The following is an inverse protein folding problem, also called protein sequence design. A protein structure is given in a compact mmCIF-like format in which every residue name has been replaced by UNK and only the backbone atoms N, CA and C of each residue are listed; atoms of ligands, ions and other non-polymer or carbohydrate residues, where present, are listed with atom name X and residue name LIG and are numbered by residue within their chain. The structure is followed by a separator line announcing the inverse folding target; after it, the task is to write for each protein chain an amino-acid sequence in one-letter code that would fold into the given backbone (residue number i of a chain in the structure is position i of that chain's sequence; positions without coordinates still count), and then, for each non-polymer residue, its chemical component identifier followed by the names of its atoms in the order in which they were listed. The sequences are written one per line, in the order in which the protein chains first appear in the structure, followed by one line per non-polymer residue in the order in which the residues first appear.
data_IF_676171122328
#
_entry.id   IF_676171122328
#
_cell.length_a   1.000
_cell.length_b   1.000
_cell.length_c   1.000
_cell.angle_alpha   90.00
_cell.angle_beta   90.00
_cell.angle_gamma   90.00
#
_symmetry.space_group_name_H-M   'P 1'
#
loop_
_entity.id
_entity.type
_entity.pdbx_description
1 polymer ?
#
# COMPACT_ATOMS: atom_id res chain seq x y z
N UNK A 1 9.63 12.28 -38.62
CA UNK A 1 8.57 12.08 -38.14
C UNK A 1 7.74 10.95 -38.52
N UNK A 2 7.52 11.14 -40.08
CA UNK A 2 6.38 10.55 -41.31
C UNK A 2 6.95 9.40 -41.38
N UNK A 3 8.29 9.19 -41.30
CA UNK A 3 8.93 7.35 -42.05
C UNK A 3 8.72 6.79 -40.72
N UNK A 4 8.47 6.82 -39.98
CA UNK A 4 8.33 6.27 -38.34
C UNK A 4 7.10 5.44 -38.48
N UNK A 5 6.23 5.91 -38.63
CA UNK A 5 5.02 5.25 -38.77
C UNK A 5 4.65 4.08 -39.57
N UNK A 6 5.08 4.61 -40.61
CA UNK A 6 4.86 3.36 -42.41
C UNK A 6 5.53 1.80 -41.72
N UNK A 7 6.21 2.32 -41.04
CA UNK A 7 6.88 0.71 -40.78
C UNK A 7 6.75 -0.25 -39.71
N UNK A 8 5.54 0.40 -38.73
CA UNK A 8 5.17 -0.25 -37.60
C UNK A 8 3.37 -0.74 -38.25
N UNK A 9 3.03 -0.06 -39.41
CA UNK A 9 1.39 -0.63 -40.54
C UNK A 9 1.92 -1.73 -40.89
N UNK A 10 2.76 -2.36 -41.73
CA UNK A 10 2.93 -3.30 -42.24
C UNK A 10 3.93 -4.62 -41.18
N UNK A 11 2.83 -4.99 -39.83
CA UNK A 11 3.31 -6.04 -39.43
C UNK A 11 2.10 -6.57 -39.14
N UNK A 12 0.44 -5.98 -39.71
CA UNK A 12 -0.70 -6.53 -38.84
C UNK A 12 -1.18 -6.80 -40.15
N UNK A 13 -0.74 -8.41 -40.64
CA UNK A 13 -1.49 -8.92 -41.85
C UNK A 13 -1.37 -10.44 -41.51
N UNK A 14 -1.35 -11.36 -40.41
CA UNK A 14 -1.48 -12.80 -40.17
C UNK A 14 -3.08 -12.79 -39.17
N UNK A 15 -4.07 -12.70 -40.67
CA UNK A 15 -5.80 -13.15 -40.17
C UNK A 15 -5.30 -14.82 -39.90
N UNK A 16 -5.38 -15.21 -38.88
CA UNK A 16 -5.63 -16.70 -38.21
C UNK A 16 -6.87 -16.29 -37.38
N UNK A 17 -7.79 -17.40 -38.51
CA UNK A 17 -9.31 -17.03 -37.99
C UNK A 17 -8.87 -18.08 -36.60
N UNK A 18 -8.92 -17.67 -35.75
CA UNK A 18 -9.34 -18.52 -34.36
C UNK A 18 -10.63 -19.27 -34.23
N UNK A 19 -11.20 -20.62 -34.65
CA UNK A 19 -11.69 -20.71 -33.88
C UNK A 19 -12.19 -21.10 -32.49
N UNK A 20 -13.69 -20.46 -32.11
CA UNK A 20 -13.69 -20.50 -30.90
C UNK A 20 -13.96 -21.35 -30.26
N UNK A 21 -13.11 -22.16 -29.50
CA UNK A 21 -13.15 -23.65 -28.73
C UNK A 21 -14.10 -23.48 -27.53
N UNK A 22 -15.27 -23.77 -27.61
CA UNK A 22 -16.32 -23.40 -26.31
C UNK A 22 -15.56 -24.86 -25.28
N UNK A 23 -14.35 -23.93 -24.78
CA UNK A 23 -14.43 -24.30 -23.09
C UNK A 23 -15.48 -24.45 -22.36
N UNK A 24 -15.74 -25.51 -22.09
CA UNK A 24 -16.78 -26.13 -21.18
C UNK A 24 -16.21 -25.78 -20.04
N UNK A 25 -16.36 -24.12 -19.08
CA UNK A 25 -16.21 -23.39 -18.73
C UNK A 25 -17.12 -23.91 -17.14
N UNK A 26 -16.91 -24.94 -16.59
CA UNK A 26 -17.56 -25.65 -15.43
C UNK A 26 -17.12 -24.68 -14.59
N UNK A 27 -17.58 -24.11 -13.72
CA UNK A 27 -17.79 -23.47 -12.48
C UNK A 27 -17.05 -23.90 -11.69
N UNK A 28 -15.35 -24.14 -11.96
CA UNK A 28 -14.30 -24.39 -10.66
C UNK A 28 -14.43 -23.52 -10.40
N UNK A 29 -15.16 -23.30 -8.54
CA UNK A 29 -14.74 -22.00 -8.05
C UNK A 29 -12.77 -22.48 -7.63
N UNK A 30 -12.40 -21.58 -8.08
CA UNK A 30 -11.24 -21.35 -7.77
C UNK A 30 -10.00 -21.29 -6.15
N UNK A 31 -9.97 -22.26 -6.25
CA UNK A 31 -9.79 -22.39 -4.64
C UNK A 31 -8.67 -21.61 -4.40
N UNK A 32 -9.22 -20.57 -3.34
CA UNK A 32 -7.91 -19.67 -2.48
C UNK A 32 -7.08 -20.20 -1.72
N UNK A 33 -5.88 -20.84 -2.02
CA UNK A 33 -4.62 -20.84 -1.34
C UNK A 33 -4.04 -19.77 -0.39
N UNK A 34 -4.09 -19.61 1.17
CA UNK A 34 -3.61 -18.72 2.15
C UNK A 34 -2.58 -19.43 2.92
N UNK A 35 -1.64 -18.71 3.38
CA UNK A 35 -0.60 -19.07 4.26
C UNK A 35 -0.50 -18.27 5.81
N UNK A 36 -1.95 -18.16 6.26
CA UNK A 36 -2.39 -17.61 7.57
C UNK A 36 -2.02 -18.51 8.78
N UNK A 37 -1.88 -19.38 8.23
CA UNK A 37 -1.10 -20.26 9.59
C UNK A 37 0.68 -20.94 9.35
N UNK A 38 0.92 -20.10 8.56
CA UNK A 38 2.84 -19.90 8.21
C UNK A 38 2.88 -21.90 7.26
N UNK A 39 1.82 -22.38 6.98
CA UNK A 39 1.83 -23.32 6.31
C UNK A 39 0.29 -23.09 4.44
N UNK A 40 0.65 -23.26 3.69
CA UNK A 40 -0.31 -23.51 2.71
C UNK A 40 -1.43 -23.99 2.71
N UNK A 41 -2.63 -23.50 2.80
CA UNK A 41 -4.22 -24.36 3.26
C UNK A 41 -5.01 -23.50 2.54
N UNK A 42 -5.75 -24.07 2.14
CA UNK A 42 -7.52 -23.47 1.34
C UNK A 42 -8.27 -22.61 2.16
N UNK A 43 -8.22 -21.56 2.05
CA UNK A 43 -8.57 -20.39 2.80
C UNK A 43 -10.47 -21.08 3.73
N UNK A 44 -11.09 -22.03 2.96
CA UNK A 44 -11.85 -22.58 3.64
C UNK A 44 -12.06 -23.49 4.97
N UNK A 45 -10.75 -24.09 4.92
CA UNK A 45 -9.63 -25.11 5.22
C UNK A 45 -9.72 -24.15 7.20
N UNK A 46 -9.33 -23.19 6.88
CA UNK A 46 -8.80 -22.05 7.61
C UNK A 46 -9.64 -21.54 8.88
N UNK A 47 -9.90 -22.31 10.04
CA UNK A 47 -10.75 -22.08 11.16
C UNK A 47 -10.21 -20.33 11.50
N UNK A 48 -9.97 -19.39 10.79
CA UNK A 48 -10.38 -17.99 11.15
C UNK A 48 -10.76 -17.42 10.61
N UNK A 49 -11.45 -15.97 10.77
CA UNK A 49 -12.11 -15.15 10.05
C UNK A 49 -10.85 -14.56 8.90
N UNK A 50 -10.73 -15.23 7.81
CA UNK A 50 -9.95 -14.69 7.01
C UNK A 50 -10.61 -14.04 5.69
N UNK A 51 -10.11 -12.91 4.94
CA UNK A 51 -10.40 -12.57 3.42
C UNK A 51 -9.13 -12.52 2.65
N UNK A 52 -9.22 -12.99 1.93
CA UNK A 52 -8.03 -13.25 0.53
C UNK A 52 -8.29 -12.74 -0.50
N UNK A 53 -7.48 -12.15 -1.00
CA UNK A 53 -7.72 -11.69 -2.01
C UNK A 53 -6.31 -11.42 -3.33
N UNK A 54 -6.74 -12.38 -4.60
CA UNK A 54 -5.53 -12.47 -5.43
C UNK A 54 -5.57 -11.65 -6.34
N UNK A 55 -4.43 -11.78 -7.37
CA UNK A 55 -4.02 -10.78 -8.46
C UNK A 55 -5.08 -10.29 -9.12
N UNK A 56 -5.91 -10.67 -9.73
CA UNK A 56 -7.06 -10.46 -10.59
C UNK A 56 -7.57 -9.42 -9.78
N UNK A 57 -8.25 -9.50 -9.08
CA UNK A 57 -9.03 -8.25 -7.97
C UNK A 57 -8.08 -6.98 -7.60
N UNK A 58 -6.86 -7.20 -7.22
CA UNK A 58 -5.71 -6.30 -6.78
C UNK A 58 -5.36 -5.64 -8.51
N UNK A 59 -5.61 -5.92 -9.32
CA UNK A 59 -4.72 -5.51 -10.51
C UNK A 59 -5.59 -4.86 -11.40
N UNK A 60 -7.17 -4.95 -11.28
CA UNK A 60 -8.37 -4.28 -11.46
C UNK A 60 -9.01 -2.97 -11.01
N UNK A 61 -8.87 -2.83 -9.65
CA UNK A 61 -9.17 -1.50 -8.43
C UNK A 61 -8.55 -1.16 -7.76
N UNK A 62 -7.74 -2.37 -7.18
CA UNK A 62 -7.10 -1.51 -6.38
C UNK A 62 -5.51 -0.94 -6.52
N UNK A 63 -5.31 0.34 -6.27
CA UNK A 63 -4.12 0.77 -6.50
C UNK A 63 -2.86 0.11 -5.43
N UNK A 64 -3.71 0.19 -4.12
CA UNK A 64 -2.20 0.56 -2.83
C UNK A 64 -3.28 -0.26 -1.67
N UNK A 65 -2.80 -0.38 -0.60
CA UNK A 65 -3.28 -1.36 0.45
C UNK A 65 -4.61 -0.40 0.90
N UNK A 66 -4.71 0.87 0.91
CA UNK A 66 -5.74 1.43 0.92
C UNK A 66 -6.87 1.21 0.72
N UNK A 67 -6.70 0.98 -0.33
CA UNK A 67 -7.70 0.48 -1.66
C UNK A 67 -8.98 -0.06 -1.72
N UNK A 68 -8.57 -1.51 -0.39
CA UNK A 68 -8.81 -2.82 -0.35
C UNK A 68 -9.88 -2.19 0.78
N UNK A 69 -10.33 -1.13 1.47
CA UNK A 69 -11.39 -1.11 2.48
C UNK A 69 -12.76 -0.97 1.67
N UNK A 70 -13.49 -1.70 2.19
CA UNK A 70 -14.91 -1.93 1.64
C UNK A 70 -14.68 -3.27 0.69
N UNK A 71 -13.59 -3.69 0.89
CA UNK A 71 -13.29 -5.37 0.41
C UNK A 71 -13.35 -6.43 1.13
N UNK A 72 -13.24 -6.09 2.34
CA UNK A 72 -12.78 -6.82 3.61
C UNK A 72 -13.61 -6.18 5.13
N UNK A 73 -15.26 -7.14 5.70
CA UNK A 73 -16.00 -6.56 6.36
C UNK A 73 -15.39 -6.29 7.75
N UNK A 74 -15.69 -4.84 8.17
CA UNK A 74 -14.68 -4.41 9.27
C UNK A 74 -13.77 -3.63 9.63
N UNK A 75 -12.69 -4.27 8.47
CA UNK A 75 -11.80 -3.52 8.01
C UNK A 75 -11.44 -1.92 7.21
N UNK A 76 -11.05 -1.24 8.08
CA UNK A 76 -10.94 0.15 7.22
C UNK A 76 -9.59 0.53 7.29
N UNK A 77 -8.97 0.92 6.14
CA UNK A 77 -7.18 1.50 5.63
C UNK A 77 -8.04 2.70 5.43
N UNK A 78 -7.48 3.54 6.38
CA UNK A 78 -7.30 5.21 6.22
C UNK A 78 -6.01 5.34 5.31
N UNK A 79 -5.73 6.40 4.47
CA UNK A 79 -4.29 6.63 3.45
C UNK A 79 -4.40 8.10 4.31
N UNK A 80 -3.65 8.47 5.36
CA UNK A 80 -3.15 9.84 5.69
C UNK A 80 -2.75 10.81 4.32
N UNK A 81 -3.21 10.80 3.21
CA UNK A 81 -3.26 11.01 1.68
C UNK A 81 -2.24 10.69 1.54
N UNK A 82 -1.12 10.08 1.55
CA UNK A 82 -0.07 9.81 1.22
C UNK A 82 0.21 7.97 0.74
N UNK A 83 1.09 7.59 -0.47
CA UNK A 83 0.80 6.41 -0.96
C UNK A 83 2.26 5.94 0.11
N UNK A 84 2.98 6.19 0.30
CA UNK A 84 3.75 5.17 0.91
C UNK A 84 3.85 5.82 2.86
N UNK A 85 2.86 6.41 2.76
CA UNK A 85 2.98 7.17 4.10
C UNK A 85 2.78 6.26 5.07
N UNK A 86 1.98 6.19 6.74
CA UNK A 86 1.25 5.70 7.18
C UNK A 86 -0.22 5.23 7.53
N UNK A 87 -0.67 4.40 7.31
CA UNK A 87 -2.06 3.70 7.11
C UNK A 87 -2.57 4.08 8.58
N UNK A 88 -4.03 4.46 8.57
CA UNK A 88 -4.83 4.26 9.69
C UNK A 88 -5.60 2.70 9.41
N UNK A 89 -5.13 1.75 10.26
CA UNK A 89 -5.49 0.56 10.17
C UNK A 89 -6.65 0.06 10.89
N UNK A 90 -7.98 0.06 11.15
CA UNK A 90 -8.91 -0.63 11.89
C UNK A 90 -9.43 -1.67 11.11
N UNK A 91 -9.53 -2.80 12.30
CA UNK A 91 -10.33 -4.38 12.08
C UNK A 91 -11.32 -4.07 13.67
N UNK A 92 -12.46 -4.38 13.33
CA UNK A 92 -13.41 -4.78 14.00
C UNK A 92 -12.95 -3.43 14.81
N UNK A 93 -13.35 -2.72 14.55
CA UNK A 93 -12.89 -0.95 15.66
C UNK A 93 -11.61 -0.98 16.81
N UNK A 94 -10.75 -1.90 16.54
CA UNK A 94 -9.50 -1.93 16.68
C UNK A 94 -7.96 -1.44 15.96
N UNK A 95 -8.01 0.07 16.24
CA UNK A 95 -7.16 0.66 15.97
C UNK A 95 -6.32 1.28 16.52
N UNK A 96 -5.01 1.79 15.91
CA UNK A 96 -3.73 1.83 16.82
C UNK A 96 -4.52 4.05 17.31
N UNK A 97 -4.05 4.15 18.55
CA UNK A 97 -4.60 5.26 19.24
C UNK A 97 -4.30 6.86 18.21
N UNK A 98 -3.52 6.84 17.43
CA UNK A 98 -2.60 7.37 16.92
C UNK A 98 -1.89 7.07 15.31
N UNK A 99 -1.98 7.53 14.38
CA UNK A 99 -1.27 6.71 13.13
C UNK A 99 0.24 7.68 12.89
N UNK A 100 0.05 8.88 13.66
CA UNK A 100 1.15 10.09 13.45
C UNK A 100 2.52 9.77 14.10
N UNK A 101 1.94 8.68 15.71
CA UNK A 101 2.84 8.15 16.71
C UNK A 101 3.43 7.42 16.72
N UNK A 102 4.68 7.24 16.45
CA UNK A 102 5.75 6.40 16.54
C UNK A 102 6.09 5.73 18.13
N UNK A 103 5.49 6.05 19.21
CA UNK A 103 5.51 5.60 20.06
C UNK A 103 4.98 4.90 20.53
N UNK A 104 3.79 4.30 20.33
CA UNK A 104 2.77 3.64 20.33
C UNK A 104 2.98 2.24 19.23
N UNK A 105 3.33 0.73 19.40
CA UNK A 105 3.14 -0.30 18.40
C UNK A 105 1.36 -0.29 18.11
N UNK A 106 1.30 -0.57 16.80
CA UNK A 106 -0.04 -0.87 16.28
C UNK A 106 -0.89 -2.31 17.12
N UNK A 107 -2.08 -2.12 17.18
CA UNK A 107 -2.51 -3.13 17.32
C UNK A 107 -3.16 -4.43 16.45
N UNK A 108 -2.48 -3.87 14.74
CA UNK A 108 -2.89 -4.76 13.71
C UNK A 108 -1.63 -5.03 12.95
N UNK A 109 -0.46 -5.79 12.75
CA UNK A 109 0.15 -6.03 11.98
C UNK A 109 0.16 -6.05 10.62
N UNK A 110 1.09 -5.37 10.21
CA UNK A 110 1.23 -5.48 8.57
C UNK A 110 2.57 -6.39 8.16
N UNK A 111 2.39 -7.41 7.54
CA UNK A 111 3.59 -8.43 7.16
C UNK A 111 3.81 -8.26 5.68
N UNK A 112 5.14 -8.00 5.33
CA UNK A 112 5.41 -8.26 3.78
C UNK A 112 6.02 -9.76 3.84
N UNK A 113 5.77 -10.69 2.70
CA UNK A 113 6.40 -12.13 2.66
C UNK A 113 6.97 -12.88 4.23
N UNK A 114 6.18 -12.43 5.16
CA UNK A 114 6.71 -12.74 6.47
C UNK A 114 7.13 -12.21 7.25
N UNK A 115 7.89 -10.75 6.85
CA UNK A 115 8.43 -9.92 8.00
C UNK A 115 7.25 -8.68 8.22
N UNK A 116 7.19 -8.89 9.41
CA UNK A 116 6.83 -7.86 10.31
C UNK A 116 6.95 -6.29 9.76
N UNK A 117 6.34 -5.26 9.67
CA UNK A 117 6.34 -3.78 9.64
C UNK A 117 6.04 -3.62 10.79
N UNK A 118 7.40 -2.86 11.63
CA UNK A 118 7.56 -2.51 13.12
C UNK A 118 6.80 -1.19 12.65
N UNK A 119 7.00 -0.38 11.57
CA UNK A 119 6.25 1.29 11.40
C UNK A 119 4.97 0.96 10.85
N UNK A 120 3.78 1.80 10.89
CA UNK A 120 2.94 2.41 10.02
C UNK A 120 3.82 2.45 8.37
N UNK A 121 4.50 3.67 8.97
CA UNK A 121 5.32 3.96 7.60
C UNK A 121 6.09 3.49 6.67
N UNK A 122 6.13 3.51 5.27
CA UNK A 122 5.95 3.02 4.09
C UNK A 122 5.43 0.96 4.36
N UNK A 123 3.90 1.21 4.93
CA UNK A 123 3.49 -0.04 4.93
C UNK A 123 2.49 0.03 3.45
N UNK A 124 2.19 1.15 3.15
CA UNK A 124 1.31 1.29 1.84
C UNK A 124 2.08 1.11 0.65
N UNK A 125 2.27 -0.31 0.82
CA UNK A 125 2.44 -0.66 -0.84
C UNK A 125 1.98 -0.81 -2.33
N UNK A 126 2.62 -0.80 -3.27
CA UNK A 126 1.90 -0.62 -4.50
C UNK A 126 1.62 -1.93 -4.99
N UNK A 127 0.35 -2.34 -5.30
CA UNK A 127 0.07 -3.66 -5.70
C UNK A 127 0.09 -4.45 -6.71
N UNK A 128 1.10 -3.59 -7.79
CA UNK A 128 1.30 -3.98 -9.08
C UNK A 128 2.39 -5.79 -9.10
N UNK A 129 2.67 -5.37 -7.82
CA UNK A 129 3.92 -6.96 -8.04
C UNK A 129 3.43 -7.51 -6.65
N UNK A 130 2.17 -7.99 -6.40
CA UNK A 130 1.14 -8.97 -5.27
C UNK A 130 0.82 -9.66 -6.02
N UNK A 131 1.15 -10.90 -5.40
CA UNK A 131 0.49 -12.58 -5.79
C UNK A 131 -1.39 -11.99 -5.17
N UNK A 132 -0.85 -11.70 -3.85
CA UNK A 132 -2.02 -11.58 -2.69
C UNK A 132 -2.27 -11.13 -1.88
N UNK A 133 -3.16 -10.45 -1.08
CA UNK A 133 -3.21 -10.51 0.07
C UNK A 133 -4.06 -11.09 1.26
N UNK A 134 -3.93 -10.99 2.47
CA UNK A 134 -4.84 -12.10 3.41
C UNK A 134 -5.05 -11.10 4.55
N UNK A 135 -5.73 -10.59 4.65
CA UNK A 135 -6.43 -10.23 5.74
C UNK A 135 -6.92 -10.98 7.15
N UNK A 136 -6.63 -11.22 8.26
CA UNK A 136 -6.83 -12.02 9.19
C UNK A 136 -7.18 -11.35 10.19
N UNK A 137 -8.42 -11.42 10.38
CA UNK A 137 -9.39 -10.16 11.50
C UNK A 137 -9.69 -11.06 13.43
N UNK A 138 -9.33 -10.26 13.90
CA UNK A 138 -9.33 -11.09 15.40
C UNK A 138 -7.68 -11.10 15.70
N UNK A 139 -7.59 -11.76 17.11
CA UNK A 139 -6.06 -11.89 17.49
C UNK A 139 -5.72 -12.73 16.92
N UNK A 140 -4.28 -12.70 16.97
CA UNK A 140 -3.57 -13.19 15.65
C UNK A 140 -1.52 -13.70 16.56
N UNK A 141 -1.76 -13.45 18.01
CA UNK A 141 -0.50 -13.73 19.22
C UNK A 141 0.29 -14.64 18.65
N UNK A 142 -0.57 -15.78 18.76
CA UNK A 142 0.04 -17.19 18.19
C UNK A 142 1.11 -17.50 17.52
N UNK A 143 0.70 -17.35 15.95
CA UNK A 143 1.63 -17.22 14.80
C UNK A 143 2.36 -15.93 14.65
N UNK A 144 1.70 -14.88 14.94
CA UNK A 144 2.40 -13.49 14.35
C UNK A 144 2.73 -12.82 15.75
N UNK A 145 2.85 -13.23 16.82
CA UNK A 145 3.80 -12.59 17.84
C UNK A 145 2.96 -11.61 18.02
N UNK A 146 3.65 -10.21 19.00
CA UNK A 146 2.80 -8.88 19.35
C UNK A 146 2.16 -8.43 18.11
N UNK A 147 1.27 -7.22 18.57
CA UNK A 147 0.55 -5.93 17.78
C UNK A 147 -0.01 -6.75 16.96
N UNK A 148 -1.00 -8.10 17.44
CA UNK A 148 -1.85 -8.70 16.43
C UNK A 148 -3.09 -8.81 16.98
N UNK A 149 -3.91 -7.68 18.22
CA UNK A 149 -4.24 -7.69 19.19
C UNK A 149 -6.33 -8.02 18.04
N UNK A 150 -5.72 -7.03 17.33
CA UNK A 150 -6.92 -6.27 16.17
C UNK A 150 -6.93 -7.28 14.79
N UNK A 151 -5.50 -7.80 14.55
CA UNK A 151 -5.56 -8.55 13.54
C UNK A 151 -4.02 -8.83 12.58
N UNK A 152 -4.46 -9.27 11.55
CA UNK A 152 -3.37 -8.80 10.50
C UNK A 152 -3.50 -8.93 8.64
N UNK A 153 -2.76 -8.50 8.53
CA UNK A 153 -2.66 -8.30 7.13
C UNK A 153 -1.20 -8.80 6.91
N UNK A 154 -1.67 -9.77 5.59
CA UNK A 154 -0.16 -10.22 5.14
C UNK A 154 -0.53 -9.98 3.86
N UNK A 155 0.87 -9.47 2.99
CA UNK A 155 1.16 -9.05 1.73
C UNK A 155 2.10 -10.23 1.57
N UNK A 156 1.78 -10.85 0.76
CA UNK A 156 2.60 -11.87 -0.54
C UNK A 156 2.81 -10.95 -1.56
N UNK A 157 4.23 -11.18 -2.44
CA UNK A 157 4.43 -10.69 -3.71
C UNK A 157 4.44 -11.62 -4.87
N UNK A 158 4.23 -11.87 -5.37
CA UNK A 158 4.51 -12.49 -7.24
C UNK A 158 5.99 -13.21 -6.62
N UNK A 159 6.55 -14.46 -7.20
CA UNK A 159 7.60 -14.77 -7.21
C UNK A 159 8.18 -15.21 -9.13
N UNK A 160 9.33 -15.04 -9.01
CA UNK A 160 10.26 -15.16 -9.88
C UNK A 160 9.73 -16.11 -10.73
N UNK A 161 9.39 -16.44 -12.35
CA UNK A 161 9.18 -17.95 -12.81
C UNK A 161 10.24 -18.23 -13.53
N UNK A 162 10.88 -17.48 -13.55
CA UNK A 162 12.18 -18.58 -14.32
C UNK A 162 12.10 -18.46 -15.86
N UNK A 163 10.68 -18.00 -15.87
CA UNK A 163 10.86 -18.05 -17.40
C UNK A 163 10.74 -16.28 -18.28
N UNK A 164 11.33 -15.95 -19.72
CA UNK A 164 11.16 -14.56 -19.53
C UNK A 164 10.12 -14.01 -20.31
N UNK A 165 9.75 -12.89 -19.28
CA UNK A 165 8.40 -12.30 -19.06
C UNK A 165 8.56 -10.92 -18.84
N UNK A 166 7.37 -10.57 -18.40
CA UNK A 166 6.87 -9.69 -17.59
C UNK A 166 5.88 -8.74 -17.73
N UNK A 167 5.21 -7.50 -17.10
CA UNK A 167 3.85 -6.60 -17.65
C UNK A 167 4.90 -5.08 -17.06
N UNK A 168 4.32 -4.14 -18.19
CA UNK A 168 4.51 -2.79 -17.85
C UNK A 168 3.10 -2.40 -18.26
N UNK A 169 2.80 -1.35 -17.12
CA UNK A 169 1.68 -0.61 -16.90
C UNK A 169 2.27 0.86 -17.05
N UNK A 170 1.77 1.62 -17.78
CA UNK A 170 1.80 2.98 -18.53
C UNK A 170 0.23 3.97 -17.92
N UNK A 171 0.30 4.95 -16.94
CA UNK A 171 -1.10 5.21 -16.76
C UNK A 171 -0.75 7.14 -16.93
N UNK A 172 -1.44 7.87 -17.98
CA UNK A 172 -1.50 8.95 -18.24
C UNK A 172 -2.98 9.55 -17.70
N UNK A 173 -2.86 11.18 -16.92
CA UNK A 173 -3.86 11.10 -16.19
C UNK A 173 -4.10 13.01 -16.10
N UNK A 174 -5.00 13.25 -15.58
CA UNK A 174 -5.52 14.69 -14.93
C UNK A 174 -4.10 15.41 -13.71
N UNK A 175 -4.24 16.21 -13.87
CA UNK A 175 -2.97 16.94 -13.06
C UNK A 175 -1.63 16.03 -13.34
N UNK A 176 -1.28 16.30 -14.62
CA UNK A 176 0.36 16.01 -15.10
C UNK A 176 0.14 14.38 -14.68
N UNK A 177 -0.18 14.05 -14.44
CA UNK A 177 -0.18 12.38 -13.93
C UNK A 177 0.30 11.49 -14.83
N UNK A 178 1.46 10.92 -14.01
CA UNK A 178 2.39 9.52 -15.43
C UNK A 178 2.75 8.73 -14.36
N UNK A 179 2.14 7.78 -14.71
CA UNK A 179 2.37 6.15 -13.92
C UNK A 179 3.47 5.19 -14.53
N UNK A 180 4.31 5.20 -14.37
CA UNK A 180 5.01 3.53 -14.74
C UNK A 180 5.40 2.36 -14.02
N UNK A 181 4.93 1.56 -14.42
CA UNK A 181 5.20 0.43 -13.64
C UNK A 181 5.69 -0.92 -14.43
N UNK A 182 6.83 -1.85 -14.08
CA UNK A 182 7.15 -2.63 -15.00
C UNK A 182 7.56 -4.06 -13.28
N UNK A 183 7.23 -4.97 -14.10
CA UNK A 183 7.87 -6.25 -13.31
C UNK A 183 8.05 -6.97 -14.37
N UNK A 184 9.84 -7.73 -14.52
CA UNK A 184 10.48 -8.66 -15.42
C UNK A 184 11.36 -9.92 -14.80
N UNK A 185 10.42 -10.98 -15.16
CA UNK A 185 10.92 -11.88 -14.73
C UNK A 185 12.42 -13.06 -16.06
N UNK A 186 13.00 -13.40 -15.87
CA UNK A 186 14.26 -13.92 -16.60
C UNK A 186 14.54 -15.37 -15.25
N UNK A 187 14.87 -16.22 -16.12
CA UNK A 187 16.31 -16.88 -15.72
C UNK A 187 17.44 -16.55 -16.19
N UNK A 188 18.32 -16.88 -14.95
CA UNK A 188 19.77 -16.49 -15.12
C UNK A 188 20.43 -17.67 -14.79
N UNK A 189 20.14 -18.19 -14.67
CA UNK A 189 20.84 -20.06 -14.75
C UNK A 189 19.61 -20.85 -15.07
N UNK A 190 20.05 -22.33 -14.77
CA UNK A 190 19.16 -23.74 -14.56
C UNK A 190 18.10 -23.40 -13.23
N UNK A 191 18.89 -23.26 -12.17
CA UNK A 191 18.50 -23.16 -11.10
C UNK A 191 18.74 -21.91 -10.22
N UNK A 192 18.46 -20.58 -11.09
CA UNK A 192 18.32 -19.12 -10.18
C UNK A 192 17.69 -18.47 -11.50
N UNK A 193 16.34 -18.06 -11.13
CA UNK A 193 15.44 -16.75 -11.44
C UNK A 193 15.86 -15.65 -10.63
N UNK A 194 15.12 -14.75 -11.46
CA UNK A 194 15.12 -13.18 -10.99
C UNK A 194 14.16 -12.85 -11.50
N UNK A 195 13.83 -11.88 -10.89
CA UNK A 195 12.53 -10.91 -11.02
C UNK A 195 12.94 -9.40 -10.53
N UNK A 196 12.58 -8.61 -11.88
CA UNK A 196 13.20 -6.95 -10.90
C UNK A 196 11.63 -6.17 -11.20
N UNK A 197 11.53 -5.27 -10.58
CA UNK A 197 10.52 -4.60 -10.34
C UNK A 197 10.86 -2.95 -10.43
N UNK A 198 10.00 -2.45 -10.94
CA UNK A 198 10.20 -0.51 -10.62
C UNK A 198 8.78 0.37 -10.85
N UNK A 199 8.43 0.98 -10.52
CA UNK A 199 7.51 1.70 -10.00
C UNK A 199 8.25 3.67 -9.67
N UNK A 200 7.22 4.28 -10.76
CA UNK A 200 7.70 5.67 -10.83
C UNK A 200 6.21 6.32 -10.86
N UNK A 201 6.26 7.17 -10.02
CA UNK A 201 4.13 7.98 -10.05
C UNK A 201 4.47 9.51 -9.42
N UNK A 202 4.29 9.81 -10.76
CA UNK A 202 4.09 11.96 -10.68
C UNK A 202 2.81 12.17 -10.76
N UNK A 203 2.34 13.11 -10.11
CA UNK A 203 1.18 13.80 -9.85
C UNK A 203 0.88 15.51 -9.80
N UNK A 204 0.71 16.32 -10.09
CA UNK A 204 0.50 17.80 -9.25
C UNK A 204 -0.68 17.68 -8.80
N UNK A 205 -0.32 18.13 -7.73
CA UNK A 205 -1.71 18.44 -6.35
C UNK A 205 -2.56 19.23 -7.00
N UNK A 206 -3.69 18.65 -6.92
CA UNK A 206 -5.12 19.48 -7.31
C UNK A 206 -5.62 20.02 -5.88
N UNK A 207 -5.51 20.23 -5.23
CA UNK A 207 -6.05 21.39 -3.88
C UNK A 207 -5.38 22.55 -4.04
N UNK A 208 -5.53 23.70 -4.57
CA UNK A 208 -5.39 24.51 -4.05
C UNK A 208 -5.30 25.59 -3.03
N UNK A 209 -4.01 25.92 -2.72
CA UNK A 209 -3.69 26.85 -1.38
C UNK A 209 -3.76 28.13 -1.82
N UNK A 210 -4.79 28.47 -1.15
CA UNK A 210 -4.95 30.20 -1.25
C UNK A 210 -4.05 30.98 -0.54
N UNK A 211 -3.68 30.47 0.59
CA UNK A 211 -2.42 31.44 1.54
C UNK A 211 -1.35 31.07 1.04
N UNK A 212 -0.48 30.40 1.08
CA UNK A 212 0.77 30.47 0.19
C UNK A 212 1.05 30.57 -0.91
N UNK A 213 -0.14 30.12 -2.07
CA UNK A 213 -0.08 29.80 -3.17
C UNK A 213 0.08 28.48 -3.65
N UNK A 214 0.33 27.62 -4.48
CA UNK A 214 0.40 26.16 -5.27
C UNK A 214 -0.49 25.33 -5.17
N UNK A 215 -0.27 24.13 -5.62
CA UNK A 215 -1.52 23.28 -4.80
C UNK A 215 -0.99 22.26 -4.09
N UNK A 216 -1.83 21.33 -3.22
CA UNK A 216 -1.78 20.12 -1.98
C UNK A 216 -2.22 18.74 -2.77
N UNK A 217 -1.02 17.95 -2.60
CA UNK A 217 -1.67 16.54 -2.79
C UNK A 217 -1.18 16.34 -4.15
N UNK A 218 0.32 16.64 -3.95
CA UNK A 218 1.10 16.07 -5.23
C UNK A 218 1.31 14.61 -4.81
N UNK A 219 2.02 13.54 -5.88
CA UNK A 219 2.56 12.49 -6.19
C UNK A 219 3.78 12.87 -6.56
N UNK A 220 4.86 12.07 -5.79
CA UNK A 220 5.90 11.78 -6.59
C UNK A 220 6.80 10.52 -5.45
N UNK A 221 6.39 9.22 -6.10
CA UNK A 221 6.75 7.96 -5.93
C UNK A 221 7.43 7.21 -6.53
N UNK A 222 8.70 6.43 -5.99
CA UNK A 222 9.45 5.86 -6.95
C UNK A 222 9.93 4.49 -6.07
N UNK A 223 9.86 3.38 -6.45
CA UNK A 223 10.13 2.27 -5.91
C UNK A 223 10.57 1.08 -7.18
N UNK A 224 11.58 0.25 -6.59
CA UNK A 224 12.42 -0.70 -7.25
C UNK A 224 13.43 -1.49 -6.79
N UNK A 225 13.17 -2.71 -7.00
CA UNK A 225 13.96 -4.04 -6.71
C UNK A 225 14.07 -4.76 -7.59
N UNK A 226 14.53 -5.80 -6.75
CA UNK A 226 14.75 -7.25 -7.35
C UNK A 226 14.74 -8.49 -6.36
N UNK A 227 14.18 -9.82 -6.77
CA UNK A 227 13.49 -10.72 -6.01
C UNK A 227 14.81 -12.05 -6.97
N UNK A 228 15.25 -12.92 -6.56
CA UNK A 228 15.81 -13.75 -6.97
C UNK A 228 15.99 -15.04 -6.26
N UNK A 229 15.18 -16.27 -6.37
CA UNK A 229 14.88 -17.40 -6.63
C UNK A 229 15.68 -18.74 -7.03
N UNK A 230 16.42 -18.85 -6.03
CA UNK A 230 17.70 -19.64 -5.76
C UNK A 230 17.27 -21.66 -5.61
N UNK A 231 16.64 -22.57 -6.45
CA UNK A 231 16.45 -23.67 -6.31
C UNK A 231 17.39 -24.43 -7.16
N UNK A 232 18.80 -24.82 -6.14
CA UNK A 232 19.66 -26.25 -6.39
C UNK A 232 19.18 -27.79 -6.67
N UNK A 233 18.04 -27.60 -6.16
CA UNK A 233 17.11 -29.20 -6.11
C UNK A 233 16.17 -28.98 -5.38
N UNK A 234 15.43 -29.93 -5.61
CA UNK A 234 14.03 -30.05 -5.08
C UNK A 234 13.89 -29.60 -3.82
N UNK A 235 14.75 -30.13 -3.02
CA UNK A 235 14.99 -29.77 -1.82
C UNK A 235 14.66 -28.13 -0.43
N UNK A 236 15.66 -27.61 -1.64
CA UNK A 236 16.17 -25.97 -0.81
C UNK A 236 15.56 -25.38 -1.86
N UNK A 237 15.43 -24.17 -1.31
CA UNK A 237 14.43 -22.98 -1.63
C UNK A 237 14.96 -21.41 -0.78
N UNK A 238 15.74 -20.68 -1.68
CA UNK A 238 16.42 -19.61 -1.16
C UNK A 238 15.76 -18.41 -1.71
N UNK A 239 15.12 -17.56 -1.45
CA UNK A 239 14.17 -16.60 -2.14
C UNK A 239 14.71 -15.08 -1.80
N UNK A 240 15.58 -14.49 -1.97
CA UNK A 240 15.87 -13.21 -1.86
C UNK A 240 15.75 -11.72 -2.83
N UNK A 241 15.06 -11.00 -1.94
CA UNK A 241 14.24 -9.77 -1.94
C UNK A 241 15.90 -8.37 -1.75
N UNK A 242 15.57 -7.22 -2.54
CA UNK A 242 16.53 -6.11 -2.18
C UNK A 242 15.44 -5.19 -2.80
N UNK A 243 15.20 -4.19 -2.17
CA UNK A 243 14.08 -2.81 -2.84
C UNK A 243 14.36 -1.11 -1.75
N UNK A 244 14.04 -1.21 -2.68
CA UNK A 244 14.37 0.86 -2.05
C UNK A 244 13.03 1.29 -2.55
N UNK A 245 12.76 1.94 -1.76
CA UNK A 245 11.44 3.13 -2.04
C UNK A 245 11.35 4.62 -1.83
N UNK A 246 11.25 5.47 -2.40
CA UNK A 246 11.41 6.83 -2.14
C UNK A 246 9.97 7.62 -2.12
N UNK A 247 9.37 7.91 -1.18
CA UNK A 247 7.91 8.52 -1.49
C UNK A 247 7.69 10.13 -0.49
N UNK A 248 7.93 11.42 -1.75
CA UNK A 248 8.22 12.64 -1.91
C UNK A 248 6.79 12.72 -1.59
N UNK A 249 5.61 12.37 -1.81
CA UNK A 249 4.13 13.03 -2.09
C UNK A 249 4.00 14.08 -0.74
N UNK A 250 3.26 14.63 -1.21
CA UNK A 250 2.78 15.95 0.27
C UNK A 250 1.65 15.41 0.32
N UNK A 251 1.17 15.39 2.08
CA UNK A 251 0.38 15.56 2.63
C UNK A 251 -1.32 15.70 1.69
N UNK A 252 -2.24 15.38 1.92
CA UNK A 252 -3.60 15.77 1.60
C UNK A 252 -3.75 16.98 2.63
N UNK A 253 -4.31 17.88 2.11
CA UNK A 253 -4.50 18.88 3.21
C UNK A 253 -5.82 18.44 4.07
N UNK A 254 -5.75 18.76 4.94
CA UNK A 254 -7.23 18.60 5.90
C UNK A 254 -8.06 19.82 6.09
N UNK A 255 -8.50 20.45 5.49
CA UNK A 255 -9.85 21.02 5.72
C UNK A 255 -10.44 20.54 7.11
N UNK A 256 -10.38 21.66 7.88
CA UNK A 256 -10.96 21.83 9.86
C UNK A 256 -12.23 22.39 9.57
N UNK A 257 -13.65 21.17 9.41
CA UNK A 257 -14.64 21.91 9.51
C UNK A 257 -15.06 21.99 10.79
N UNK A 258 -15.12 22.91 11.46
CA UNK A 258 -15.43 23.22 12.78
C UNK A 258 -16.88 23.47 12.64
N UNK A 259 -17.74 22.12 12.86
CA UNK A 259 -19.22 22.47 12.80
C UNK A 259 -19.59 23.03 14.00
N UNK A 260 -18.79 24.68 14.19
CA UNK A 260 -20.04 25.54 15.15
C UNK A 260 -21.28 26.06 15.06
N UNK A 261 -22.14 25.33 15.62
CA UNK A 261 -23.53 25.66 15.29
C UNK A 261 -23.38 27.48 15.55
N UNK A 262 -24.30 28.19 14.73
CA UNK A 262 -24.31 29.57 14.40
C UNK A 262 -24.84 30.50 15.87
N UNK A 263 -23.96 30.59 16.71
CA UNK A 263 -24.13 31.56 18.50
C UNK A 263 -24.29 30.63 19.40
N UNK A 264 -23.19 29.14 19.05
CA UNK A 264 -22.78 28.60 19.98
C UNK A 264 -21.32 28.74 20.41
N UNK A 265 -20.86 28.96 21.20
CA UNK A 265 -19.35 29.53 21.25
C UNK A 265 -19.54 28.50 22.84
N UNK A 266 -18.73 27.49 22.36
CA UNK A 266 -18.43 26.35 23.47
C UNK A 266 -17.58 27.00 24.99
N UNK A 267 -18.35 27.09 25.86
CA UNK A 267 -17.21 27.45 26.86
C UNK A 267 -15.66 27.04 26.69
N UNK A 268 -14.50 27.78 27.56
CA UNK A 268 -13.63 27.47 27.43
C UNK A 268 -13.33 26.60 28.50
N UNK A 269 -12.55 25.02 27.83
CA UNK A 269 -12.22 24.19 29.09
C UNK A 269 -11.60 24.94 30.15
N UNK A 270 -11.83 24.18 31.09
CA UNK A 270 -11.21 24.36 32.29
C UNK A 270 -10.08 24.09 32.69
N UNK A 271 -9.02 24.88 32.38
CA UNK A 271 -7.37 24.51 33.05
C UNK A 271 -6.07 25.77 32.47
N UNK A 272 -4.71 25.92 32.77
CA UNK A 272 -4.00 26.67 32.54
C UNK A 272 -3.70 26.01 31.14
N UNK A 273 -4.09 24.86 30.73
CA UNK A 273 -2.97 25.17 29.56
C UNK A 273 -4.41 25.02 28.10
N UNK A 274 -4.84 25.67 27.94
CA UNK A 274 -5.86 25.52 27.11
C UNK A 274 -5.35 26.23 25.42
N UNK A 275 -3.98 26.55 25.56
CA UNK A 275 -3.17 27.38 24.11
C UNK A 275 -3.99 26.23 22.52
N UNK A 276 -3.83 25.25 22.81
CA UNK A 276 -4.24 24.46 21.88
C UNK A 276 -5.38 24.55 20.77
N UNK A 277 -6.59 24.39 21.78
CA UNK A 277 -7.72 24.64 21.22
C UNK A 277 -8.11 25.89 21.03
N UNK A 278 -7.71 27.02 21.93
CA UNK A 278 -8.33 28.37 21.76
C UNK A 278 -7.85 29.27 20.50
N UNK A 279 -6.66 28.88 20.23
CA UNK A 279 -6.06 29.32 19.02
C UNK A 279 -7.17 29.48 18.06
N UNK A 280 -7.66 28.27 17.22
CA UNK A 280 -8.99 28.36 16.51
C UNK A 280 -10.10 29.00 17.02
N UNK A 281 -10.57 28.99 18.19
CA UNK A 281 -11.80 29.87 18.23
C UNK A 281 -11.89 31.08 18.50
N UNK A 282 -10.24 31.37 18.92
CA UNK A 282 -9.89 33.29 19.21
C UNK A 282 -9.77 33.27 17.48
N UNK A 283 -9.19 32.66 16.48
CA UNK A 283 -8.85 33.19 15.38
C UNK A 283 -10.73 33.77 14.94
N UNK A 284 -11.34 32.68 15.36
CA UNK A 284 -12.93 32.70 14.66
C UNK A 284 -13.49 33.99 14.90
N UNK A 285 -13.22 34.40 16.38
CA UNK A 285 -13.63 35.50 16.71
C UNK A 285 -12.66 36.75 16.20
N UNK A 286 -11.76 36.93 16.05
CA UNK A 286 -10.98 38.16 15.61
C UNK A 286 -11.14 38.31 13.79
N UNK A 287 -11.06 37.24 13.21
CA UNK A 287 -11.83 36.68 11.88
C UNK A 287 -12.84 35.81 11.25
N UNK A 288 -13.93 35.89 12.18
CA UNK A 288 -15.27 35.76 11.45
C UNK A 288 -15.16 35.02 9.89
N UNK A 289 -14.26 35.31 8.93
CA UNK A 289 -14.38 34.70 7.51
C UNK A 289 -13.37 33.46 7.66
N UNK A 290 -12.34 33.29 8.41
CA UNK A 290 -11.47 32.43 8.66
C UNK A 290 -12.09 30.85 9.37
N UNK A 291 -13.25 31.06 9.68
CA UNK A 291 -14.15 30.22 10.31
C UNK A 291 -15.73 29.75 9.42
N UNK A 292 -15.65 29.39 7.95
CA UNK A 292 -16.47 28.88 7.57
C UNK A 292 -17.12 27.98 8.19
N UNK A 293 -18.19 27.89 8.26
CA UNK A 293 -18.97 26.88 8.48
C UNK A 293 -19.87 26.31 7.24
N UNK A 294 -19.14 25.88 6.34
CA UNK A 294 -19.85 25.36 5.13
C UNK A 294 -19.80 23.61 5.14
N UNK A 295 -20.86 22.92 5.37
CA UNK A 295 -20.63 21.72 4.93
C UNK A 295 -20.31 21.18 4.15
N UNK A 296 -19.79 21.79 2.74
CA UNK A 296 -19.48 21.24 2.08
C UNK A 296 -17.86 21.48 2.33
N UNK A 297 -17.05 20.54 1.40
CA UNK A 297 -16.10 20.39 1.44
C UNK A 297 -15.66 21.83 0.63
N UNK A 298 -14.37 22.24 1.17
CA UNK A 298 -13.44 23.33 0.42
C UNK A 298 -13.22 23.06 -0.53
N UNK A 299 -13.14 23.49 -1.55
CA UNK A 299 -12.36 22.84 -2.86
C UNK A 299 -10.40 23.52 -2.65
N UNK A 300 -10.42 23.71 -1.77
CA UNK A 300 -9.12 24.73 -1.60
C UNK A 300 -8.88 24.34 -0.18
N UNK A 301 -7.10 24.64 0.17
CA UNK A 301 -6.60 24.45 1.18
C UNK A 301 -5.90 26.02 1.84
N UNK A 302 -6.02 26.27 3.25
CA UNK A 302 -5.80 27.57 3.49
C UNK A 302 -4.50 27.33 4.70
N UNK A 303 -3.39 26.38 4.64
CA UNK A 303 -2.42 26.42 5.04
C UNK A 303 -1.64 27.59 4.84
N UNK A 304 -0.69 28.10 5.91
CA UNK A 304 0.30 28.69 5.96
C UNK A 304 1.66 27.98 5.80
N UNK A 305 2.00 26.83 5.91
CA UNK A 305 2.72 26.13 5.75
C UNK A 305 2.69 25.11 4.89
N UNK A 306 3.88 24.97 4.01
CA UNK A 306 3.77 23.63 2.98
C UNK A 306 3.50 22.06 3.61
N UNK A 307 2.63 21.47 3.35
CA UNK A 307 2.64 20.10 4.22
C UNK A 307 3.38 19.34 3.45
N UNK A 308 5.15 19.09 3.61
CA UNK A 308 5.88 18.34 2.95
C UNK A 308 5.83 17.20 4.14
N UNK A 309 6.40 15.70 3.14
CA UNK A 309 6.38 14.85 4.25
C UNK A 309 7.60 13.88 3.13
N UNK A 310 8.56 13.21 3.59
CA UNK A 310 9.21 12.05 3.17
C UNK A 310 8.94 10.63 3.58
N UNK A 311 9.38 9.47 2.85
CA UNK A 311 9.43 8.76 3.45
C UNK A 311 10.15 7.67 2.89
N UNK A 312 11.50 7.36 3.15
CA UNK A 312 12.56 6.33 2.62
C UNK A 312 12.87 5.26 2.88
N UNK A 313 12.65 4.07 2.47
CA UNK A 313 12.52 2.78 2.55
C UNK A 313 13.67 1.88 1.94
N UNK A 314 14.99 1.50 2.62
CA UNK A 314 15.45 0.32 2.12
C UNK A 314 15.73 -0.93 2.66
N UNK A 315 15.33 -2.12 2.12
CA UNK A 315 14.89 -3.35 2.72
C UNK A 315 15.54 -4.60 2.05
N UNK A 316 15.94 -5.54 2.82
CA UNK A 316 16.54 -7.06 2.58
C UNK A 316 15.54 -7.77 2.55
N UNK A 317 14.91 -8.88 2.00
CA UNK A 317 14.51 -10.26 2.90
C UNK A 317 15.50 -11.80 2.04
N UNK A 318 15.55 -12.68 3.17
CA UNK A 318 15.45 -13.58 2.59
C UNK A 318 14.67 -14.76 3.31
N UNK A 319 13.85 -15.48 2.69
CA UNK A 319 13.07 -16.55 2.97
C UNK A 319 13.84 -17.95 2.55
N UNK A 320 14.17 -18.60 3.43
CA UNK A 320 14.68 -19.95 2.86
C UNK A 320 13.92 -21.02 3.87
N UNK A 321 14.00 -22.30 2.61
CA UNK A 321 13.37 -23.61 3.15
C UNK A 321 13.91 -24.82 2.27
N UNK A 322 13.87 -25.77 3.69
CA UNK A 322 14.94 -27.06 3.28
C UNK A 322 13.75 -28.43 3.83
N UNK A 323 13.70 -29.19 2.65
CA UNK A 323 12.79 -30.27 3.24
C UNK A 323 13.79 -31.41 3.89
N UNK A 324 14.00 -31.60 4.86
CA UNK A 324 15.50 -32.78 5.58
C UNK A 324 14.64 -34.14 5.24
N UNK A 325 13.58 -34.36 5.13
CA UNK A 325 12.67 -35.32 4.44
C UNK A 325 11.20 -34.84 4.02
N UNK A 326 10.60 -36.04 3.92
CA UNK A 326 9.43 -35.86 3.69
C UNK A 326 8.15 -35.64 4.20
N UNK A 327 8.67 -35.57 6.03
CA UNK A 327 7.71 -35.35 6.91
C UNK A 327 8.15 -33.49 7.81
N UNK A 328 9.28 -33.08 7.38
CA UNK A 328 10.02 -32.19 8.02
C UNK A 328 10.94 -31.17 7.11
N UNK A 329 10.15 -30.13 7.38
CA UNK A 329 10.74 -28.66 6.48
C UNK A 329 11.03 -27.98 7.35
N UNK A 330 12.60 -27.24 7.45
CA UNK A 330 12.56 -26.22 7.73
C UNK A 330 12.53 -24.66 6.98
N UNK A 331 12.24 -24.00 8.17
CA UNK A 331 12.10 -22.63 7.14
C UNK A 331 12.71 -21.15 7.89
N UNK A 332 13.56 -20.21 7.26
CA UNK A 332 14.06 -19.59 8.17
C UNK A 332 13.86 -18.15 7.33
N UNK A 333 13.61 -17.62 8.38
CA UNK A 333 13.43 -15.99 7.77
C UNK A 333 13.83 -14.94 8.10
N UNK A 334 14.80 -14.01 7.26
CA UNK A 334 15.14 -12.84 7.79
C UNK A 334 14.61 -11.35 6.99
N UNK A 335 14.55 -10.61 7.78
CA UNK A 335 14.63 -9.22 7.27
C UNK A 335 14.97 -8.40 8.01
N UNK A 336 15.86 -7.08 6.98
CA UNK A 336 16.43 -6.34 7.50
C UNK A 336 15.60 -4.96 6.71
N UNK A 337 14.86 -3.90 7.62
CA UNK A 337 14.49 -2.80 6.94
C UNK A 337 14.84 -1.41 7.49
N UNK A 338 15.37 -0.50 6.83
CA UNK A 338 15.86 0.77 6.83
C UNK A 338 14.54 2.14 7.12
N UNK A 339 13.85 2.17 7.66
CA UNK A 339 12.64 3.31 7.46
C UNK A 339 13.25 4.57 8.14
N UNK A 340 13.17 5.74 6.85
CA UNK A 340 13.38 7.39 7.41
C UNK A 340 12.00 8.30 6.94
N UNK A 341 11.53 8.65 7.50
CA UNK A 341 10.43 9.53 7.82
C UNK A 341 10.69 11.24 8.26
N UNK A 342 10.47 11.92 7.25
CA UNK A 342 10.42 13.50 7.47
C UNK A 342 9.18 14.20 7.13
N UNK A 343 8.45 14.63 8.13
CA UNK A 343 7.01 15.49 8.09
C UNK A 343 7.17 16.90 8.95
N UNK A 344 6.58 17.95 7.96
CA UNK A 344 6.31 18.80 8.29
C UNK A 344 4.70 19.30 8.40
N UNK A 345 4.07 19.68 9.14
CA UNK A 345 2.57 19.97 9.71
C UNK A 345 2.34 20.85 10.36
N UNK A 346 1.22 21.58 9.46
CA UNK A 346 0.86 23.07 9.94
C UNK A 346 -0.52 22.16 11.08
N UNK A 347 -0.52 22.79 11.90
CA UNK A 347 -1.58 23.20 13.35
C UNK A 347 -2.10 24.01 13.45
#
# INVERSE_FOLDING_TARGET
ILLSFVFLALLITNNNYAFAQEENNSLQIEEIIVTAQKREQSAQDVPISITAMGEELLSSTIRNIADITGYAPNVVLGGEGRRGGASSIQIRGIAAATNTDNTFDSPIAVNIDGIYLGQNAGSLLDNFDMERIEILRGPQGTLFGKNTTGGVINVIRTRPTGEPGGKIKVTLGENDRQEFRAVINTALTDNLAAKFFATSIQADGWIPNITIGGNNGDEDYTAYGATFLFTPNDRFEALLTVESMDDQSALKAYNQNFNVAPGVIPPPPPGPNTTDFSGGLLACTIYPEACRTSPDQLPYAENDTQHDASVKTEAITLNMSYELNDNLTVKYIFGYRDVTEDRIYDY
#
